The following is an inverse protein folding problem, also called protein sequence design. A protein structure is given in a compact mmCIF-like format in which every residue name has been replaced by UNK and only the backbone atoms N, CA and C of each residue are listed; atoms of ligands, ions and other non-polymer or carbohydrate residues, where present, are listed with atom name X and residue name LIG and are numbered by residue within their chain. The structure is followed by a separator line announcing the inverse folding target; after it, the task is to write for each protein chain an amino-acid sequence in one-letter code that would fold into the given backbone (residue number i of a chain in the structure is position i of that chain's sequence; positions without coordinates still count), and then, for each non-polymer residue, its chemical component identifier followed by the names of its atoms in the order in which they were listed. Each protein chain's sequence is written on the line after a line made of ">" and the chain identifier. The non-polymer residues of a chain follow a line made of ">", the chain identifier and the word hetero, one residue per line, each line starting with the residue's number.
data_IF_866706998968
#
_entry.id   IF_866706998968
#
_cell.length_a   1.000
_cell.length_b   1.000
_cell.length_c   1.000
_cell.angle_alpha   90.00
_cell.angle_beta   90.00
_cell.angle_gamma   90.00
#
_symmetry.space_group_name_H-M   'P 1'
#
loop_
_entity.id
_entity.type
_entity.pdbx_description
1 polymer ?
#
# COMPACT_ATOMS: atom_id res chain seq x y z
N UNK A 1 5.07 -8.57 9.28
CA UNK A 1 6.43 -9.79 8.99
C UNK A 1 6.88 -8.94 8.29
N UNK A 2 8.01 -9.95 7.47
CA UNK A 2 8.66 -8.97 6.35
C UNK A 2 7.47 -8.90 4.73
N UNK A 3 7.35 -8.50 4.05
CA UNK A 3 6.71 -8.18 2.44
C UNK A 3 7.13 -9.85 1.79
N UNK A 4 8.12 -10.02 1.68
CA UNK A 4 8.32 -11.73 0.79
C UNK A 4 7.47 -12.73 1.61
N UNK A 5 7.35 -12.52 3.41
CA UNK A 5 6.61 -13.57 3.92
C UNK A 5 5.26 -13.31 3.73
N UNK A 6 4.72 -11.87 3.58
CA UNK A 6 3.50 -11.94 3.42
C UNK A 6 2.66 -12.22 2.37
N UNK A 7 3.93 -12.00 0.85
CA UNK A 7 3.82 -12.96 -0.07
C UNK A 7 3.82 -13.77 -0.55
N UNK A 8 4.68 -14.94 0.22
CA UNK A 8 4.56 -16.63 0.39
C UNK A 8 3.44 -17.10 0.91
N UNK A 9 3.54 -16.91 2.23
CA UNK A 9 2.93 -17.41 3.64
C UNK A 9 1.26 -17.03 3.39
N UNK A 10 0.98 -15.64 2.65
CA UNK A 10 -0.28 -15.09 2.38
C UNK A 10 -0.80 -16.12 1.03
N UNK A 11 -0.17 -16.10 0.32
CA UNK A 11 -0.63 -17.05 -1.36
C UNK A 11 -0.85 -18.77 -0.75
N UNK A 12 -0.10 -19.43 -0.07
CA UNK A 12 -0.21 -20.28 0.89
C UNK A 12 -0.70 -20.72 1.64
N UNK A 13 -1.35 -19.66 2.27
CA UNK A 13 -2.53 -20.06 3.14
C UNK A 13 -3.83 -19.63 2.44
N UNK A 14 -3.87 -18.51 1.52
CA UNK A 14 -5.33 -18.02 0.69
C UNK A 14 -5.62 -19.46 0.01
N UNK A 15 -4.72 -19.85 -0.78
CA UNK A 15 -4.74 -21.21 -1.64
C UNK A 15 -5.86 -21.87 -0.75
N UNK A 16 -4.95 -22.51 0.37
CA UNK A 16 -5.28 -23.67 1.15
C UNK A 16 -6.86 -23.11 1.60
N UNK A 17 -6.92 -22.62 2.28
CA UNK A 17 -8.23 -21.58 2.66
C UNK A 17 -9.17 -22.06 1.09
N UNK A 18 -9.26 -21.27 0.32
CA UNK A 18 -9.75 -21.38 -0.66
C UNK A 18 -10.20 -23.09 -1.43
N UNK A 19 -9.39 -23.70 -1.28
CA UNK A 19 -9.12 -25.32 -1.47
C UNK A 19 -10.44 -25.59 -0.57
N UNK A 20 -10.02 -25.35 0.87
CA UNK A 20 -10.90 -26.30 1.67
C UNK A 20 -12.45 -25.74 1.74
N UNK A 21 -12.67 -24.25 1.57
CA UNK A 21 -14.06 -23.74 1.43
C UNK A 21 -14.45 -24.46 -0.06
N UNK A 22 -13.78 -25.14 -0.74
CA UNK A 22 -14.72 -25.64 -1.95
C UNK A 22 -14.94 -24.74 -2.98
N UNK A 23 -14.02 -23.16 -2.81
CA UNK A 23 -14.27 -21.92 -3.70
C UNK A 23 -13.25 -22.28 -4.83
N UNK A 24 -14.30 -21.69 -6.46
CA UNK A 24 -13.43 -21.70 -7.22
C UNK A 24 -12.04 -20.95 -7.79
N UNK A 25 -10.97 -21.71 -8.35
CA UNK A 25 -10.16 -20.81 -8.61
C UNK A 25 -9.94 -21.06 -10.21
N UNK A 26 -9.62 -19.27 -10.24
CA UNK A 26 -9.62 -19.39 -11.57
C UNK A 26 -7.81 -18.95 -11.87
N UNK A 27 -7.76 -18.91 -13.22
CA UNK A 27 -6.28 -18.38 -13.40
C UNK A 27 -5.66 -17.12 -13.08
N UNK A 28 -6.57 -16.01 -12.78
CA UNK A 28 -6.48 -14.84 -12.12
C UNK A 28 -6.90 -14.67 -10.69
N UNK A 29 -6.84 -15.75 -9.89
CA UNK A 29 -6.75 -15.66 -8.67
C UNK A 29 -5.51 -15.50 -8.36
N UNK A 30 -4.37 -16.56 -8.68
CA UNK A 30 -3.23 -16.37 -8.11
C UNK A 30 -2.47 -15.04 -8.04
N UNK A 31 -2.75 -14.26 -9.18
CA UNK A 31 -1.98 -13.32 -9.19
C UNK A 31 -2.69 -11.89 -8.37
N UNK A 32 -3.94 -12.24 -8.39
CA UNK A 32 -4.66 -11.17 -7.25
C UNK A 32 -4.23 -11.61 -5.92
N UNK A 33 -4.30 -12.40 -5.44
CA UNK A 33 -3.85 -13.30 -4.55
C UNK A 33 -2.55 -12.86 -3.75
N UNK A 34 -1.61 -12.91 -4.44
CA UNK A 34 -0.07 -12.69 -4.86
C UNK A 34 -0.55 -10.88 -4.03
N UNK A 35 -0.56 -10.17 -5.28
CA UNK A 35 -0.83 -8.90 -5.12
C UNK A 35 -2.00 -8.11 -3.46
N UNK A 36 -3.02 -8.71 -3.50
CA UNK A 36 -3.80 -8.71 -1.97
C UNK A 36 -3.16 -8.63 -0.91
N UNK A 37 -2.30 -9.88 -0.84
CA UNK A 37 -1.65 -10.58 0.39
C UNK A 37 0.03 -8.96 0.78
N UNK A 38 0.05 -8.31 -0.54
CA UNK A 38 1.09 -7.05 -0.26
C UNK A 38 0.72 -6.06 -0.33
N UNK A 39 -0.85 -5.10 -0.86
CA UNK A 39 -0.66 -4.53 -1.28
C UNK A 39 -1.53 -3.54 -0.23
N UNK A 40 -1.49 -4.02 0.96
CA UNK A 40 -1.23 -2.90 3.00
C UNK A 40 -0.03 -2.09 3.04
N UNK A 41 0.77 -3.03 2.35
CA UNK A 41 2.52 -2.72 2.55
C UNK A 41 2.87 -1.20 1.41
N UNK A 42 2.04 -0.96 1.09
CA UNK A 42 2.03 -0.06 -0.59
C UNK A 42 2.20 1.28 0.12
N UNK A 43 1.40 1.54 1.58
CA UNK A 43 1.31 3.05 1.76
C UNK A 43 3.07 3.04 2.72
N UNK A 44 3.37 2.33 2.71
CA UNK A 44 5.03 2.13 3.21
C UNK A 44 5.84 3.26 1.97
N UNK A 45 6.02 4.95 1.98
CA UNK A 45 6.56 5.67 1.39
C UNK A 45 7.90 5.07 0.99
N UNK A 46 8.90 4.08 2.14
CA UNK A 46 9.93 4.02 1.69
C UNK A 46 10.43 2.26 0.90
N UNK A 47 9.44 1.60 0.65
CA UNK A 47 9.13 0.45 -0.04
C UNK A 47 10.38 0.43 -1.04
N UNK A 48 10.54 -1.09 -1.14
CA UNK A 48 11.64 -1.71 -1.90
C UNK A 48 10.66 -1.32 -3.40
N UNK A 49 9.63 -1.64 -3.66
CA UNK A 49 8.77 -1.99 -4.74
C UNK A 49 8.76 -0.36 -5.68
N UNK A 50 8.06 0.73 -4.56
CA UNK A 50 8.23 1.89 -4.97
C UNK A 50 9.75 2.63 -5.77
N UNK A 51 10.61 2.57 -4.61
CA UNK A 51 12.41 2.72 -5.18
C UNK A 51 12.05 2.28 -6.71
N UNK A 52 11.79 1.30 -7.14
CA UNK A 52 11.61 0.97 -8.55
C UNK A 52 10.88 1.92 -9.56
N UNK A 53 9.69 2.14 -8.65
CA UNK A 53 8.95 3.32 -9.67
C UNK A 53 9.58 4.57 -9.78
N UNK A 54 9.87 5.17 -8.39
CA UNK A 54 10.27 6.35 -8.48
C UNK A 54 11.58 6.51 -7.77
N UNK A 55 13.05 6.35 -8.23
CA UNK A 55 13.69 6.23 -7.17
C UNK A 55 14.17 7.60 -6.09
N UNK A 56 15.16 7.24 -5.04
CA UNK A 56 14.78 7.97 -4.08
C UNK A 56 16.19 9.09 -4.41
N UNK A 57 16.86 8.94 -5.48
CA UNK A 57 17.75 10.13 -6.19
C UNK A 57 16.89 10.76 -6.97
N UNK A 58 16.02 10.42 -7.76
CA UNK A 58 15.46 11.52 -8.78
C UNK A 58 14.59 12.06 -7.68
N UNK A 59 13.69 11.35 -6.35
CA UNK A 59 12.65 12.06 -5.68
C UNK A 59 13.53 13.23 -4.88
N UNK A 60 14.95 13.38 -4.47
CA UNK A 60 15.82 14.48 -3.81
C UNK A 60 16.02 15.49 -5.06
N UNK A 61 16.26 15.37 -6.54
CA UNK A 61 16.66 15.98 -7.57
C UNK A 61 14.70 17.18 -7.87
N UNK A 62 13.82 15.98 -7.51
CA UNK A 62 12.60 17.25 -7.31
C UNK A 62 12.46 18.05 -6.14
N UNK A 63 12.85 17.34 -5.07
CA UNK A 63 13.06 18.31 -4.07
C UNK A 63 13.67 19.53 -4.21
N UNK A 64 14.44 19.28 -4.44
CA UNK A 64 15.81 20.54 -5.00
C UNK A 64 15.44 21.14 -5.85
N UNK A 65 15.12 21.03 -7.05
CA UNK A 65 14.38 21.81 -8.16
C UNK A 65 12.82 22.61 -7.57
N UNK A 66 12.40 22.54 -6.92
CA UNK A 66 11.11 22.87 -5.82
C UNK A 66 11.85 23.85 -5.08
N UNK A 67 12.80 23.57 -4.37
CA UNK A 67 13.53 24.49 -3.45
C UNK A 67 14.16 25.77 -4.72
N UNK A 68 14.74 25.54 -6.00
CA UNK A 68 15.36 26.45 -6.66
C UNK A 68 14.15 27.08 -7.41
N UNK A 69 12.65 26.60 -7.08
CA UNK A 69 12.10 27.43 -7.98
C UNK A 69 11.42 28.42 -7.12
N UNK A 70 10.91 27.97 -5.86
CA UNK A 70 10.49 28.54 -4.51
C UNK A 70 11.74 30.11 -4.72
N UNK A 71 13.12 30.08 -4.79
CA UNK A 71 14.17 30.91 -4.60
C UNK A 71 13.74 32.17 -5.97
N UNK A 72 13.59 31.60 -7.23
CA UNK A 72 13.34 32.02 -7.82
C UNK A 72 12.00 32.95 -8.17
N UNK A 73 10.67 32.18 -7.75
CA UNK A 73 9.52 33.27 -7.64
C UNK A 73 9.60 34.31 -6.28
N UNK A 74 10.48 34.12 -5.40
CA UNK A 74 10.87 34.69 -4.23
C UNK A 74 11.29 36.28 -5.09
N UNK A 75 12.26 36.05 -5.99
CA UNK A 75 13.36 37.27 -6.66
C UNK A 75 12.68 37.53 -7.56
N UNK A 76 11.85 36.73 -8.12
CA UNK A 76 10.53 37.89 -9.47
C UNK A 76 10.33 38.34 -8.73
N UNK A 77 9.15 37.64 -7.38
CA UNK A 77 8.48 39.00 -6.67
C UNK A 77 8.77 40.44 -6.34
N UNK A 78 10.47 40.25 -5.92
CA UNK A 78 11.26 41.47 -5.20
C UNK A 78 11.09 42.39 -6.38
N UNK A 79 11.75 42.13 -7.77
CA UNK A 79 12.03 42.84 -8.99
C UNK A 79 10.22 43.38 -9.68
N UNK A 80 9.09 42.37 -9.24
CA UNK A 80 8.08 43.03 -9.79
C UNK A 80 7.30 43.87 -8.69
N UNK A 81 7.31 43.83 -7.39
CA UNK A 81 6.70 44.74 -6.05
C UNK A 81 7.70 45.69 -5.54
N UNK A 82 8.88 45.79 -5.80
CA UNK A 82 9.80 46.79 -5.25
C UNK A 82 9.91 46.61 -3.84
N UNK A 83 9.47 45.18 -3.25
CA UNK A 83 9.58 45.04 -1.84
C UNK A 83 10.87 44.86 -1.44
N UNK A 84 11.02 45.46 -0.19
CA UNK A 84 12.33 45.41 0.63
C UNK A 84 12.96 44.59 0.31
N UNK A 85 14.31 44.49 0.06
CA UNK A 85 15.11 43.11 0.49
C UNK A 85 15.25 42.05 1.08
N UNK A 86 15.37 43.21 2.16
CA UNK A 86 14.64 42.19 3.95
C UNK A 86 13.51 41.42 3.67
N UNK A 87 12.16 42.31 3.32
CA UNK A 87 11.56 41.33 3.32
C UNK A 87 11.30 40.19 2.02
N UNK A 88 11.88 40.55 1.18
CA UNK A 88 12.18 39.51 0.23
C UNK A 88 12.80 37.62 0.73
N UNK A 89 14.34 38.38 1.56
CA UNK A 89 15.00 37.30 2.04
C UNK A 89 14.33 36.62 2.93
N UNK A 90 13.57 37.21 4.02
CA UNK A 90 12.68 36.94 5.05
C UNK A 90 11.57 35.85 4.28
N UNK A 91 11.34 36.00 2.77
CA UNK A 91 9.73 35.24 2.46
C UNK A 91 10.93 34.19 2.09
N UNK A 92 11.96 34.66 1.09
CA UNK A 92 12.56 32.81 0.59
C UNK A 92 13.50 32.09 1.85
N UNK A 93 13.24 32.53 3.06
CA UNK A 93 13.65 31.88 4.52
C UNK A 93 12.55 30.98 4.45
N UNK A 94 11.47 32.03 4.63
CA UNK A 94 10.54 31.06 5.47
C UNK A 94 10.03 29.80 4.16
N UNK A 95 9.62 30.18 3.09
CA UNK A 95 9.52 29.36 1.97
C UNK A 95 10.84 28.06 2.18
N UNK A 96 11.93 28.14 1.94
CA UNK A 96 13.02 27.19 1.97
C UNK A 96 12.96 26.18 3.48
N UNK A 97 12.15 27.09 4.88
CA UNK A 97 11.89 26.13 6.08
C UNK A 97 10.62 26.05 5.57
N UNK A 98 9.81 26.14 5.09
CA UNK A 98 8.39 25.28 4.95
C UNK A 98 8.46 24.51 3.85
N UNK A 99 9.54 24.09 3.00
CA UNK A 99 9.45 23.18 2.15
C UNK A 99 10.60 21.84 2.65
N UNK A 100 11.61 22.12 3.70
CA UNK A 100 12.20 21.02 4.33
C UNK A 100 11.64 20.90 4.75
N UNK A 101 10.67 21.15 5.73
CA UNK A 101 9.85 20.97 6.96
C UNK A 101 8.87 20.17 6.46
N UNK A 102 7.90 20.67 5.87
CA UNK A 102 6.76 20.02 4.76
C UNK A 102 6.64 18.90 3.98
N UNK A 103 7.65 19.52 2.99
CA UNK A 103 7.57 18.92 1.55
C UNK A 103 8.88 17.95 1.86
N UNK A 104 8.71 16.69 2.50
CA UNK A 104 10.11 15.35 2.37
C UNK A 104 9.82 14.93 1.37
N UNK A 105 11.43 14.09 1.37
CA UNK A 105 11.30 13.40 0.10
C UNK A 105 10.35 12.07 0.14
N UNK A 106 9.99 11.44 1.31
CA UNK A 106 8.51 10.53 1.67
C UNK A 106 7.55 10.83 0.88
N UNK A 107 6.85 12.31 1.33
CA UNK A 107 6.14 13.05 0.73
C UNK A 107 5.88 13.23 -0.73
N UNK A 108 6.63 13.50 -1.43
CA UNK A 108 6.93 13.84 -2.85
C UNK A 108 6.46 12.65 -3.59
N UNK A 109 7.50 11.74 -2.99
CA UNK A 109 6.92 10.49 -3.52
C UNK A 109 6.00 9.78 -3.74
N UNK A 110 5.25 9.66 -2.06
CA UNK A 110 3.60 9.79 -2.09
C UNK A 110 2.85 10.65 -3.48
N UNK A 111 2.73 12.03 -3.09
CA UNK A 111 2.31 12.75 -3.79
C UNK A 111 2.34 12.50 -5.86
N UNK A 112 3.46 11.85 -6.52
CA UNK A 112 3.99 11.65 -7.61
C UNK A 112 3.36 10.50 -8.03
N UNK A 113 3.17 9.52 -7.02
CA UNK A 113 2.18 7.97 -7.17
C UNK A 113 1.08 8.20 -7.20
N UNK A 114 0.14 9.35 -6.05
CA UNK A 114 -0.99 9.28 -6.19
C UNK A 114 -1.63 10.34 -7.41
N UNK A 115 -0.39 10.97 -7.57
CA UNK A 115 -0.99 11.81 -9.14
C UNK A 115 -0.71 10.69 -10.45
N UNK A 116 -0.31 9.59 -10.50
CA UNK A 116 -0.17 8.46 -11.42
C UNK A 116 -1.45 7.80 -11.27
N UNK A 117 -1.37 7.43 -10.36
CA UNK A 117 -2.87 6.36 -10.10
C UNK A 117 -4.72 7.43 -10.09
N UNK A 118 -4.17 8.54 -10.36
CA UNK A 118 -5.83 9.55 -10.11
C UNK A 118 -5.09 9.84 -11.96
N UNK A 119 -4.36 9.78 -12.60
CA UNK A 119 -4.22 10.10 -13.90
C UNK A 119 -5.31 9.13 -14.67
N UNK A 120 -4.20 7.29 -14.05
CA UNK A 120 -5.39 6.37 -14.75
C UNK A 120 -6.62 6.48 -14.19
N UNK A 121 -7.07 7.29 -13.28
CA UNK A 121 -8.46 7.22 -12.53
C UNK A 121 -9.37 7.39 -13.45
N UNK A 122 -8.75 8.96 -13.92
CA UNK A 122 -9.49 9.87 -14.59
C UNK A 122 -9.57 9.19 -16.39
N UNK A 123 -8.60 8.39 -16.79
CA UNK A 123 -8.98 7.84 -17.71
C UNK A 123 -10.06 6.84 -17.65
N UNK A 124 -9.46 5.77 -16.64
CA UNK A 124 -10.59 5.32 -16.70
C UNK A 124 -11.97 5.18 -16.64
N UNK A 125 -12.55 6.45 -15.88
CA UNK A 125 -13.55 7.07 -15.27
C UNK A 125 -13.73 8.02 -17.14
N UNK A 126 -12.94 8.09 -17.53
CA UNK A 126 -13.50 8.97 -18.89
C UNK A 126 -13.81 8.31 -20.05
N UNK A 127 -13.68 7.20 -19.95
CA UNK A 127 -13.85 5.99 -21.22
C UNK A 127 -14.56 4.84 -21.15
N UNK A 128 -15.50 5.07 -19.65
CA UNK A 128 -16.66 4.35 -19.36
C UNK A 128 -15.79 3.16 -19.00
N UNK A 129 -14.48 2.47 -18.04
CA UNK A 129 -14.32 1.29 -17.96
C UNK A 129 -15.26 0.61 -16.64
N UNK A 130 -14.62 -0.32 -16.34
CA UNK A 130 -15.43 -1.13 -15.73
C UNK A 130 -15.29 -0.44 -14.08
N UNK A 131 -16.27 -0.48 -13.39
CA UNK A 131 -16.38 0.73 -12.33
C UNK A 131 -15.37 0.37 -11.06
N UNK A 132 -15.68 -0.91 -10.68
CA UNK A 132 -14.40 -1.12 -10.21
C UNK A 132 -13.33 -1.15 -10.04
N UNK A 133 -12.83 -1.23 -11.32
CA UNK A 133 -10.86 -1.54 -11.54
C UNK A 133 -11.22 0.20 -11.55
N UNK A 134 -11.72 1.56 -11.78
CA UNK A 134 -11.61 2.52 -11.50
C UNK A 134 -11.62 2.70 -10.31
N UNK A 135 -12.28 2.38 -9.32
CA UNK A 135 -12.71 2.38 -7.81
C UNK A 135 -11.27 1.65 -7.28
N UNK A 136 -10.78 1.04 -7.60
CA UNK A 136 -9.31 0.50 -7.49
C UNK A 136 -7.73 1.08 -7.35
N UNK A 137 -8.29 1.87 -8.58
CA UNK A 137 -7.11 2.57 -9.06
C UNK A 137 -6.90 4.46 -8.29
N UNK A 138 -8.24 4.11 -8.23
CA UNK A 138 -8.35 5.35 -7.29
C UNK A 138 -8.23 5.23 -5.64
N UNK A 139 -8.35 3.45 -5.21
CA UNK A 139 -7.90 3.47 -4.04
C UNK A 139 -6.63 3.29 -3.76
N UNK A 140 -5.74 2.70 -4.85
CA UNK A 140 -4.18 2.93 -5.23
C UNK A 140 -3.47 4.23 -5.34
N UNK A 141 -4.39 5.28 -5.35
CA UNK A 141 -3.87 6.53 -5.79
C UNK A 141 -4.20 7.13 -4.10
N UNK A 142 -4.76 6.54 -3.07
CA UNK A 142 -5.11 7.16 -1.69
C UNK A 142 -4.05 6.68 -1.04
N UNK A 143 -3.51 5.37 -0.99
CA UNK A 143 -3.03 4.48 -0.25
C UNK A 143 -1.84 5.31 0.32
N UNK A 144 -1.23 5.52 -0.90
CA UNK A 144 0.77 6.18 -0.10
C UNK A 144 0.56 7.35 0.38
N UNK A 145 -0.45 8.18 0.35
CA UNK A 145 -1.18 9.04 1.23
C UNK A 145 -1.33 8.77 2.91
N UNK A 146 -1.28 7.49 3.01
CA UNK A 146 -2.20 7.23 4.52
C UNK A 146 -0.98 6.85 5.07
N UNK A 147 -1.12 7.00 6.36
CA UNK A 147 -0.34 6.57 7.48
C UNK A 147 0.24 4.95 7.35
N UNK A 148 1.38 4.60 7.15
CA UNK A 148 1.84 3.05 7.46
C UNK A 148 1.04 2.76 8.64
N UNK A 149 0.35 1.14 8.37
CA UNK A 149 -0.13 0.41 9.28
C UNK A 149 -1.13 1.71 10.00
N UNK A 150 -1.92 2.61 9.52
CA UNK A 150 -3.73 3.19 9.24
C UNK A 150 -4.69 2.26 9.23
N UNK A 151 -5.02 2.88 7.96
CA UNK A 151 -6.67 2.10 7.65
C UNK A 151 -6.66 1.47 6.74
N UNK A 152 -5.35 1.30 5.87
CA UNK A 152 -5.18 0.11 5.52
C UNK A 152 -4.84 -1.49 6.10
N UNK A 153 -4.77 -1.31 7.24
CA UNK A 153 -4.58 -2.27 8.43
C UNK A 153 -5.53 -2.68 9.30
N UNK A 154 -6.92 -2.67 8.97
CA UNK A 154 -7.83 -2.68 9.73
C UNK A 154 -9.21 -3.61 9.33
N UNK A 155 -9.71 -4.01 10.05
CA UNK A 155 -11.07 -4.83 9.37
C UNK A 155 -11.64 -4.02 8.19
N UNK A 156 -12.03 -2.71 8.53
CA UNK A 156 -12.57 -2.39 7.37
C UNK A 156 -11.95 -2.30 6.47
N UNK A 157 -11.24 -2.35 6.00
CA UNK A 157 -10.13 -2.43 4.33
C UNK A 157 -10.42 -3.85 4.30
N UNK A 158 -10.45 -4.78 4.69
CA UNK A 158 -11.25 -6.20 4.01
C UNK A 158 -12.23 -6.28 3.74
N UNK A 159 -13.50 -5.51 4.55
CA UNK A 159 -14.51 -5.40 3.79
C UNK A 159 -14.11 -4.57 2.62
N UNK A 160 -13.66 -3.46 2.52
CA UNK A 160 -13.79 -2.10 1.20
C UNK A 160 -12.81 -3.37 0.10
N UNK A 161 -11.96 -4.16 -0.02
CA UNK A 161 -11.22 -5.21 -0.97
C UNK A 161 -12.94 -6.23 -1.30
N UNK A 162 -13.17 -6.41 -0.52
CA UNK A 162 -14.27 -7.52 -0.51
C UNK A 162 -15.41 -6.89 -1.69
N UNK A 163 -15.64 -5.50 -0.70
CA UNK A 163 -16.89 -4.88 -2.39
C UNK A 163 -16.69 -4.43 -3.34
N UNK A 164 -14.72 -4.44 -3.40
CA UNK A 164 -14.22 -3.71 -4.68
C UNK A 164 -13.98 -4.70 -5.23
N UNK A 165 -13.73 -6.03 -4.98
CA UNK A 165 -13.51 -7.14 -6.27
C UNK A 165 -15.31 -7.29 -6.37
N UNK A 166 -15.81 -7.39 -5.48
CA UNK A 166 -17.42 -7.73 -5.94
C UNK A 166 -17.96 -6.68 -6.59
N UNK A 167 -17.35 -5.54 -6.63
CA UNK A 167 -17.93 -4.76 -7.61
C UNK A 167 -17.44 -4.83 -9.31
N UNK A 168 -15.69 -5.43 -9.37
CA UNK A 168 -15.26 -5.56 -10.39
C UNK A 168 -15.75 -6.65 -10.94
N UNK A 169 -16.47 -7.64 -10.49
CA UNK A 169 -17.23 -9.10 -10.98
C UNK A 169 -18.28 -8.91 -11.27
N UNK A 170 -19.47 -8.04 -10.70
CA UNK A 170 -20.76 -8.01 -11.00
C UNK A 170 -20.52 -6.98 -12.18
N UNK A 171 -19.32 -5.87 -12.55
CA UNK A 171 -19.72 -5.03 -13.71
C UNK A 171 -19.07 -5.51 -14.66
N UNK A 172 -18.79 -6.80 -15.20
CA UNK A 172 -18.05 -7.84 -16.39
C UNK A 172 -16.80 -8.28 -16.12
N UNK A 173 -16.57 -8.27 -14.69
CA UNK A 173 -14.86 -8.64 -14.63
C UNK A 173 -14.69 -10.07 -14.29
N UNK A 174 -13.60 -10.77 -14.42
CA UNK A 174 -13.83 -11.83 -13.83
C UNK A 174 -14.54 -12.16 -12.43
N UNK A 175 -14.93 -13.67 -12.46
CA UNK A 175 -16.25 -14.05 -11.64
C UNK A 175 -14.93 -14.90 -9.94
N UNK A 176 -15.17 -14.75 -9.27
CA UNK A 176 -14.42 -15.64 -8.58
C UNK A 176 -13.18 -14.77 -7.75
N UNK A 177 -13.05 -13.79 -7.63
CA UNK A 177 -12.10 -13.50 -7.54
C UNK A 177 -11.99 -12.44 -5.51
N UNK A 178 -13.43 -12.16 -5.24
CA UNK A 178 -13.38 -11.14 -3.80
C UNK A 178 -13.18 -12.27 -2.53
N UNK A 179 -13.44 -13.22 -2.82
CA UNK A 179 -13.39 -14.08 -1.28
C UNK A 179 -11.72 -14.38 -1.96
N UNK A 180 -11.08 -14.61 -2.20
CA UNK A 180 -9.53 -15.16 -2.52
C UNK A 180 -8.93 -13.75 -2.48
N UNK A 181 -9.06 -12.19 -2.93
CA UNK A 181 -8.76 -11.47 -2.22
C UNK A 181 -8.88 -11.08 -0.94
N UNK A 182 -9.95 -11.42 -0.45
CA UNK A 182 -10.22 -10.94 1.01
C UNK A 182 -9.88 -11.67 1.95
N UNK A 183 -9.35 -12.61 1.77
CA UNK A 183 -8.60 -13.87 2.29
C UNK A 183 -7.38 -13.47 2.62
N UNK A 184 -6.65 -13.32 1.23
CA UNK A 184 -5.49 -12.45 1.08
C UNK A 184 -5.06 -11.43 1.75
N UNK A 185 -5.96 -10.36 2.20
CA UNK A 185 -5.89 -9.29 2.60
C UNK A 185 -5.90 -9.74 4.40
N UNK A 186 -6.79 -10.67 4.79
CA UNK A 186 -6.83 -11.26 5.75
C UNK A 186 -5.76 -11.62 6.31
N UNK A 187 -4.57 -12.68 5.42
CA UNK A 187 -3.84 -13.17 5.74
C UNK A 187 -2.85 -12.37 6.54
N UNK A 188 -2.48 -11.46 5.67
CA UNK A 188 -1.89 -10.40 5.89
C UNK A 188 -1.89 -9.73 6.91
N UNK A 189 -2.87 -9.52 7.32
CA UNK A 189 -3.50 -8.75 9.28
C UNK A 189 -3.23 -9.96 9.82
N UNK A 190 -3.14 -10.99 9.96
CA UNK A 190 -3.29 -11.93 10.95
C UNK A 190 -1.68 -11.90 11.16
N UNK A 191 -0.97 -12.43 9.94
CA UNK A 191 0.53 -12.49 9.80
C UNK A 191 1.35 -10.95 11.24
N UNK A 192 0.92 -9.85 10.54
CA UNK A 192 1.05 -8.62 11.01
C UNK A 192 0.49 -8.49 13.04
N UNK A 193 -0.69 -9.19 13.16
CA UNK A 193 -1.05 -9.34 14.30
C UNK A 193 0.10 -9.88 15.35
N UNK A 194 1.06 -11.18 15.05
CA UNK A 194 1.96 -12.00 15.43
C UNK A 194 3.41 -11.12 15.76
N UNK A 195 3.53 -9.44 15.16
CA UNK A 195 4.10 -8.94 15.40
C UNK A 195 4.38 -7.93 16.92
N UNK A 196 4.79 -7.40 17.15
CA UNK A 196 5.20 -6.90 18.68
C UNK A 196 4.45 -5.36 18.58
N UNK A 197 4.63 -4.89 17.01
CA UNK A 197 3.88 -3.58 16.58
C UNK A 197 2.10 -4.01 16.62
N UNK A 198 1.88 -5.30 15.99
CA UNK A 198 0.01 -5.71 15.86
C UNK A 198 -0.47 -4.87 14.59
N UNK A 199 -1.65 -4.69 14.46
CA UNK A 199 -2.59 -4.03 13.76
C UNK A 199 -3.60 -2.85 14.43
N UNK A 200 -4.16 -1.67 13.67
CA UNK A 200 -4.98 -1.07 14.26
C UNK A 200 -6.68 -2.06 13.69
N UNK A 201 -7.28 -2.81 14.41
CA UNK A 201 -8.17 -3.18 13.66
C UNK A 201 -9.45 -2.68 13.27
N UNK A 202 -9.51 -1.87 14.78
CA UNK A 202 -11.07 -1.30 14.26
C UNK A 202 -10.70 0.26 14.03
N UNK A 203 -9.78 0.66 13.16
CA UNK A 203 -10.05 2.12 12.96
C UNK A 203 -11.07 2.16 11.74
N UNK A 204 -11.45 3.40 11.97
CA UNK A 204 -11.23 4.82 12.52
C UNK A 204 -12.14 4.67 14.06
N UNK A 205 -12.74 3.69 14.30
CA UNK A 205 -13.41 3.76 15.94
C UNK A 205 -12.76 3.80 17.07
N UNK A 206 -11.31 2.72 16.59
CA UNK A 206 -10.70 2.91 17.86
C UNK A 206 -9.11 2.61 17.74
N UNK A 207 -8.38 3.52 18.24
CA UNK A 207 -6.36 3.56 17.92
C UNK A 207 -5.88 2.05 18.72
N UNK A 208 -6.87 1.77 19.45
CA UNK A 208 -6.06 0.60 19.94
C UNK A 208 -5.39 -0.28 18.86
N UNK A 209 -3.98 -0.97 19.13
CA UNK A 209 -3.45 -1.75 18.37
C UNK A 209 -3.68 -3.61 19.27
N UNK A 210 -3.93 -4.08 18.45
CA UNK A 210 -4.27 -5.68 18.58
C UNK A 210 -3.18 -6.49 17.97
N UNK A 211 -2.67 -7.76 18.56
CA UNK A 211 -1.61 -8.63 18.69
C UNK A 211 -1.91 -9.66 19.28
N UNK A 212 -1.32 -10.94 19.30
CA UNK A 212 -1.63 -12.23 19.99
C UNK A 212 0.06 -12.71 20.01
N UNK A 213 0.67 -12.30 19.68
CA UNK A 213 2.32 -12.83 19.37
C UNK A 213 3.47 -11.34 19.97
N UNK A 214 4.52 -11.91 20.29
CA UNK A 214 4.83 -10.41 20.62
C UNK A 214 6.99 -10.86 19.16
N UNK A 215 6.38 -11.12 18.20
CA UNK A 215 7.84 -11.46 17.27
C UNK A 215 8.47 -9.92 16.74
N UNK A 216 9.64 -9.71 16.95
CA UNK A 216 10.47 -8.68 16.81
C UNK A 216 10.57 -8.67 15.34
N UNK A 217 10.28 -8.35 14.38
CA UNK A 217 10.75 -8.52 12.70
C UNK A 217 12.00 -7.85 12.32
N UNK A 218 12.47 -9.36 11.57
CA UNK A 218 13.95 -9.02 11.27
C UNK A 218 14.77 -9.70 12.05
N UNK A 219 14.53 -10.13 13.46
CA UNK A 219 15.40 -11.42 14.75
C UNK A 219 15.27 -12.37 14.46
N UNK A 220 16.27 -13.05 14.47
CA UNK A 220 16.76 -14.74 14.78
C UNK A 220 15.02 -15.44 14.61
N UNK A 221 14.82 -15.43 15.88
CA UNK A 221 13.46 -16.28 15.90
C UNK A 221 12.37 -15.97 15.45
N UNK A 222 12.15 -14.22 15.04
CA UNK A 222 11.22 -13.91 13.72
C UNK A 222 11.31 -15.24 12.69
N UNK A 223 12.56 -14.91 12.11
CA UNK A 223 13.04 -15.26 10.68
C UNK A 223 12.77 -17.02 10.62
N UNK A 224 13.51 -17.30 11.97
CA UNK A 224 13.02 -18.97 11.83
C UNK A 224 11.58 -19.28 11.82
N UNK A 225 10.62 -18.15 12.75
CA UNK A 225 9.06 -18.71 12.66
C UNK A 225 8.04 -18.30 11.02
N UNK A 226 9.18 -17.31 10.74
CA UNK A 226 8.88 -17.14 9.41
C UNK A 226 8.62 -18.37 8.09
N UNK A 227 9.88 -19.05 8.15
CA UNK A 227 10.39 -20.40 7.01
C UNK A 227 9.57 -21.23 7.97
N UNK A 228 9.68 -21.84 8.98
CA UNK A 228 8.59 -22.76 9.36
C UNK A 228 7.27 -22.39 9.55
N UNK A 229 6.78 -21.83 9.53
CA UNK A 229 5.44 -21.49 8.87
C UNK A 229 5.28 -21.33 7.42
N UNK A 230 5.68 -21.00 6.31
CA UNK A 230 5.79 -21.35 4.87
C UNK A 230 6.53 -23.33 4.49
N UNK A 231 7.06 -23.61 5.57
CA UNK A 231 7.37 -24.68 4.88
C UNK A 231 5.78 -25.60 5.27
N UNK A 232 5.27 -25.64 6.88
CA UNK A 232 4.12 -25.97 7.17
C UNK A 232 3.10 -25.60 6.24
N UNK A 233 3.12 -24.69 5.87
CA UNK A 233 1.72 -24.35 4.52
C UNK A 233 1.92 -24.92 3.19
N UNK A 234 3.51 -24.99 3.31
CA UNK A 234 3.08 -25.61 1.55
C UNK A 234 2.76 -26.69 2.26
N UNK A 235 3.77 -27.56 3.00
CA UNK A 235 3.10 -28.85 3.27
C UNK A 235 1.82 -29.01 3.39
N UNK A 236 1.15 -28.77 3.85
CA UNK A 236 -0.62 -28.53 4.00
C UNK A 236 -1.11 -28.65 2.42
N UNK A 237 -0.81 -27.78 1.99
CA UNK A 237 -1.26 -27.04 0.69
C UNK A 237 -1.05 -28.34 -0.61
N UNK A 238 0.43 -28.93 -0.27
CA UNK A 238 0.47 -30.19 -1.06
C UNK A 238 -0.25 -31.60 -0.51
N UNK A 239 -0.32 -31.77 0.97
CA UNK A 239 -1.29 -33.01 0.96
C UNK A 239 -2.78 -32.69 0.57
N UNK A 240 -3.17 -31.27 0.73
CA UNK A 240 -4.61 -31.02 0.03
C UNK A 240 -4.83 -31.10 -1.43
N UNK A 241 -3.82 -30.69 -2.18
CA UNK A 241 -4.20 -31.39 -3.78
C UNK A 241 -3.92 -32.54 -3.89
N UNK A 242 -3.18 -33.32 -2.97
CA UNK A 242 -2.64 -35.00 -3.49
C UNK A 242 -4.00 -35.37 -2.76
N UNK A 243 -4.61 -35.44 -2.30
CA UNK A 243 -5.96 -35.54 -1.67
C UNK A 243 -7.23 -35.39 -2.13
N UNK A 244 -7.13 -34.26 -3.11
CA UNK A 244 -8.39 -33.63 -3.62
C UNK A 244 -9.40 -33.06 -2.93
N UNK A 245 -8.90 -32.46 -1.42
CA UNK A 245 -10.14 -32.12 -0.65
C UNK A 245 -10.67 -30.50 -1.29
#
# INVERSE_FOLDING_TARGET
>A
MRSRTHLIAGTLATMEITILCGLPIVPLSLPVVMACSVVPDIDEANSNVLNKLISKDITKKIHSAILFLFAIISFYMYLRTGINLYIATILALLLTIFTSKWLTSSLIRSLVISAMFLLITASMYLYDFNPGYTILTLVLAIYPLLKHRGMSHSLLAILIVFALFTCIEKNGGPKNLAYPASIAYASHLVFDMATKRGVPLFLPFSNKYHRFANLRVGSFTCNLVEKVLILILAFVLLVSLAYKL
#
